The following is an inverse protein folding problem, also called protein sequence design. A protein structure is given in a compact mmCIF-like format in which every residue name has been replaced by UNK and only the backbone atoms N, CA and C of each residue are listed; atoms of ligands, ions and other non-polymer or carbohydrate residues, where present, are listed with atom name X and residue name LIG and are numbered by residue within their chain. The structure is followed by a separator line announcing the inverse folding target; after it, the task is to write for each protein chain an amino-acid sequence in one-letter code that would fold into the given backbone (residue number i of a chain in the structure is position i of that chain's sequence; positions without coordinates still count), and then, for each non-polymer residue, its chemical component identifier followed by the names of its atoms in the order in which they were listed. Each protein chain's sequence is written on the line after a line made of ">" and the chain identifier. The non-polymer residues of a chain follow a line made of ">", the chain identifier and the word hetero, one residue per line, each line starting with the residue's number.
data_IF_023517885141
#
_entry.id   IF_023517885141
#
_cell.length_a   1.000
_cell.length_b   1.000
_cell.length_c   1.000
_cell.angle_alpha   90.00
_cell.angle_beta   90.00
_cell.angle_gamma   90.00
#
_symmetry.space_group_name_H-M   'P 1'
#
loop_
_entity.id
_entity.type
_entity.pdbx_description
1 polymer ?
#
# COMPACT_ATOMS: atom_id res chain seq x y z
N UNK A 1 46.08 -67.17 -15.11
CA UNK A 1 45.46 -65.79 -15.73
C UNK A 1 44.41 -65.34 -14.96
N UNK A 2 44.20 -64.81 -14.09
CA UNK A 2 43.01 -64.08 -13.71
C UNK A 2 42.54 -62.68 -14.14
N UNK A 3 41.32 -62.74 -14.80
CA UNK A 3 40.82 -61.70 -14.85
C UNK A 3 40.07 -60.63 -13.85
N UNK A 4 41.08 -59.45 -13.75
CA UNK A 4 40.19 -58.41 -13.11
C UNK A 4 39.01 -57.75 -13.99
N UNK A 5 38.05 -58.01 -12.74
CA UNK A 5 36.34 -57.13 -13.31
C UNK A 5 36.67 -55.86 -13.03
N UNK A 6 37.00 -54.57 -13.62
CA UNK A 6 36.87 -53.09 -13.25
C UNK A 6 35.25 -52.53 -13.05
N UNK A 7 34.96 -52.89 -11.71
CA UNK A 7 33.72 -52.38 -11.39
C UNK A 7 33.38 -50.64 -11.84
N UNK A 8 32.98 -49.83 -12.71
CA UNK A 8 32.82 -48.39 -12.58
C UNK A 8 31.66 -48.36 -12.20
N UNK A 9 31.54 -47.82 -10.58
CA UNK A 9 30.44 -47.46 -10.24
C UNK A 9 30.06 -45.87 -10.84
N UNK A 10 29.18 -45.74 -11.95
CA UNK A 10 28.80 -43.95 -11.97
C UNK A 10 27.89 -43.89 -11.09
N UNK A 11 28.19 -42.95 -10.40
CA UNK A 11 27.49 -42.32 -9.13
C UNK A 11 26.49 -40.94 -10.06
N UNK A 12 25.56 -41.35 -10.68
CA UNK A 12 24.69 -39.95 -10.84
C UNK A 12 24.09 -39.44 -9.80
N UNK A 13 24.62 -38.30 -9.71
CA UNK A 13 24.61 -37.31 -8.89
C UNK A 13 23.00 -36.91 -9.67
N UNK A 14 22.13 -36.99 -9.15
CA UNK A 14 20.97 -36.68 -9.20
C UNK A 14 20.94 -34.98 -8.98
N UNK A 15 21.18 -34.01 -9.29
CA UNK A 15 20.94 -32.85 -8.75
C UNK A 15 19.58 -32.50 -9.09
N UNK A 16 18.65 -32.56 -7.69
CA UNK A 16 17.36 -32.31 -7.37
C UNK A 16 17.85 -30.61 -7.24
N UNK A 17 17.48 -30.19 -8.41
CA UNK A 17 17.11 -28.79 -8.30
C UNK A 17 15.93 -28.37 -7.76
N UNK A 18 16.41 -28.09 -6.63
CA UNK A 18 15.70 -27.22 -5.51
C UNK A 18 14.30 -26.09 -6.14
N UNK A 19 13.78 -26.49 -6.53
CA UNK A 19 12.31 -25.38 -6.98
C UNK A 19 12.81 -23.93 -6.21
N UNK A 20 13.70 -22.92 -6.46
CA UNK A 20 13.60 -22.00 -5.59
C UNK A 20 12.30 -21.24 -6.04
N UNK A 21 11.78 -21.79 -4.29
CA UNK A 21 9.89 -21.19 -4.10
C UNK A 21 10.55 -19.48 -4.13
N UNK A 22 10.18 -18.77 -5.57
CA UNK A 22 9.63 -17.67 -5.70
C UNK A 22 8.08 -17.43 -4.73
N UNK A 23 8.73 -16.38 -4.40
CA UNK A 23 7.57 -15.14 -3.27
C UNK A 23 7.50 -14.48 -4.18
N UNK A 24 6.10 -13.89 -4.31
CA UNK A 24 5.20 -12.63 -4.50
C UNK A 24 5.32 -11.84 -3.75
N UNK A 25 5.27 -10.51 -4.02
CA UNK A 25 5.16 -9.77 -2.15
C UNK A 25 4.86 -7.68 -3.34
N UNK A 26 3.74 -7.83 -2.92
CA UNK A 26 3.69 -6.03 -3.35
C UNK A 26 4.35 -5.28 -2.90
N UNK A 27 5.46 -4.25 -3.23
CA UNK A 27 6.20 -3.50 -2.55
C UNK A 27 5.02 -1.59 -3.27
N UNK A 28 4.75 -1.65 -2.09
CA UNK A 28 4.45 0.07 -2.10
C UNK A 28 4.99 0.99 -1.01
N UNK A 29 5.14 2.12 -1.69
CA UNK A 29 5.49 3.12 -1.18
C UNK A 29 4.77 4.14 -0.18
N UNK A 30 4.32 3.91 1.18
CA UNK A 30 3.52 4.69 2.10
C UNK A 30 4.47 6.50 1.68
N UNK A 31 2.47 6.91 1.71
CA UNK A 31 2.79 8.08 1.14
C UNK A 31 3.95 8.99 -0.20
N UNK A 32 4.22 7.72 -1.22
CA UNK A 32 4.98 7.82 -2.24
C UNK A 32 6.98 7.68 -1.82
N UNK A 33 6.75 6.72 -0.77
CA UNK A 33 7.81 6.80 -0.03
C UNK A 33 8.91 7.77 0.53
N UNK A 34 8.57 7.70 1.91
CA UNK A 34 8.35 9.28 2.63
C UNK A 34 9.85 9.89 3.28
N UNK A 35 10.38 8.43 3.03
CA UNK A 35 12.12 8.92 3.42
C UNK A 35 13.07 9.09 2.75
N UNK A 36 12.29 8.72 1.31
CA UNK A 36 13.37 9.00 -0.03
C UNK A 36 12.72 10.49 -0.61
N UNK A 37 11.39 10.28 -0.62
CA UNK A 37 11.02 11.87 -1.22
C UNK A 37 10.30 12.83 -0.22
N UNK A 38 9.75 14.00 -1.23
CA UNK A 38 8.68 14.41 -0.24
C UNK A 38 7.08 13.95 -0.18
N UNK A 39 6.88 13.57 1.04
CA UNK A 39 5.64 12.67 1.37
C UNK A 39 4.41 13.47 0.45
N UNK A 40 3.54 12.35 0.01
CA UNK A 40 2.22 13.03 -0.57
C UNK A 40 2.19 13.83 -1.56
N UNK A 41 3.05 14.16 -2.11
CA UNK A 41 3.15 15.19 -3.19
C UNK A 41 3.36 13.84 -4.95
N UNK A 42 2.49 15.21 -5.85
CA UNK A 42 3.37 14.33 -7.36
C UNK A 42 4.62 13.58 -7.69
N UNK A 43 5.60 14.83 -6.85
CA UNK A 43 7.15 15.00 -7.23
C UNK A 43 7.55 13.40 -6.16
N UNK A 44 7.33 13.15 -5.64
CA UNK A 44 7.13 11.78 -4.70
C UNK A 44 6.73 10.41 -5.46
N UNK A 45 5.43 10.30 -5.88
CA UNK A 45 5.01 9.46 -6.47
C UNK A 45 5.54 9.20 -8.08
N UNK A 46 6.12 10.26 -8.78
CA UNK A 46 6.49 9.96 -10.26
C UNK A 46 7.69 9.64 -9.99
N UNK A 47 9.07 10.64 -9.38
CA UNK A 47 9.90 10.19 -8.86
C UNK A 47 10.56 8.09 -8.15
N UNK A 48 9.27 8.25 -7.25
CA UNK A 48 9.34 6.62 -7.15
C UNK A 48 8.62 5.90 -8.36
N UNK A 49 8.02 6.21 -9.23
CA UNK A 49 8.01 5.21 -10.20
C UNK A 49 8.81 5.53 -11.48
N UNK A 50 9.35 6.56 -11.65
CA UNK A 50 10.92 6.56 -12.15
C UNK A 50 12.12 5.33 -12.10
N UNK A 51 11.90 5.28 -10.85
CA UNK A 51 12.69 4.16 -10.13
C UNK A 51 12.19 2.34 -10.26
N UNK A 52 10.90 2.35 -10.55
CA UNK A 52 10.22 1.34 -11.23
C UNK A 52 9.76 0.84 -10.11
N UNK A 53 8.95 1.37 -8.80
CA UNK A 53 8.24 1.05 -7.51
C UNK A 53 6.50 1.05 -8.25
N UNK A 54 5.64 0.24 -8.75
CA UNK A 54 4.93 0.34 -9.08
C UNK A 54 3.58 0.56 -8.30
N UNK A 55 3.94 0.50 -7.14
CA UNK A 55 3.12 0.45 -5.92
C UNK A 55 3.10 2.10 -5.10
N UNK A 56 2.12 2.51 -4.33
CA UNK A 56 1.60 3.51 -3.88
C UNK A 56 0.94 3.62 -2.94
N UNK A 57 1.14 4.18 -1.37
CA UNK A 57 -0.12 4.85 -0.67
C UNK A 57 -0.18 6.38 -0.86
N UNK A 58 -1.35 6.88 -0.68
CA UNK A 58 -1.61 7.82 -0.28
C UNK A 58 -3.05 8.35 0.47
N UNK A 59 -3.10 9.51 1.00
CA UNK A 59 -3.78 9.80 2.24
C UNK A 59 -5.07 10.86 1.85
N UNK A 60 -6.00 10.78 1.93
CA UNK A 60 -6.92 11.54 1.18
C UNK A 60 -8.31 11.99 2.40
N UNK A 61 -8.16 13.53 2.17
CA UNK A 61 -9.24 14.24 2.83
C UNK A 61 -9.81 15.28 1.94
N UNK A 62 -11.09 15.56 2.64
CA UNK A 62 -11.73 16.84 1.98
C UNK A 62 -11.12 18.33 2.19
N UNK A 63 -11.26 18.98 1.61
CA UNK A 63 -11.37 20.22 1.12
C UNK A 63 -12.75 21.13 2.22
N UNK A 64 -12.51 22.26 2.54
CA UNK A 64 -13.58 23.42 2.69
C UNK A 64 -14.87 23.31 1.77
N UNK A 65 -14.44 23.38 0.76
CA UNK A 65 -15.14 23.08 -0.90
C UNK A 65 -15.40 22.36 -1.52
N UNK A 66 -14.91 20.73 -0.99
CA UNK A 66 -15.19 19.92 -0.94
C UNK A 66 -14.69 18.57 -1.69
N UNK A 67 -13.54 19.71 -2.18
CA UNK A 67 -12.25 19.01 -2.85
C UNK A 67 -11.36 17.94 -2.38
N UNK A 68 -10.93 17.03 -2.96
CA UNK A 68 -10.40 15.84 -2.96
C UNK A 68 -8.75 16.12 -2.72
N UNK A 69 -8.46 16.89 -1.85
CA UNK A 69 -6.91 16.52 -1.01
C UNK A 69 -6.11 15.80 -0.69
N UNK A 70 -4.78 15.69 -1.04
CA UNK A 70 -3.56 14.73 -0.38
C UNK A 70 -2.84 15.06 0.70
N UNK A 71 -3.23 14.55 1.70
CA UNK A 71 -2.80 14.88 3.21
C UNK A 71 -2.96 14.00 4.00
N UNK A 72 -1.90 13.80 4.54
CA UNK A 72 -1.90 12.81 5.92
C UNK A 72 -2.41 13.56 7.44
N UNK A 73 -1.90 14.26 7.43
CA UNK A 73 -2.26 15.25 8.79
C UNK A 73 -3.76 16.23 8.27
N UNK A 74 -4.49 16.30 9.21
CA UNK A 74 -5.73 17.57 9.29
C UNK A 74 -5.35 18.79 9.37
N UNK A 75 -3.58 19.26 9.51
CA UNK A 75 -3.41 20.38 9.48
C UNK A 75 -2.22 20.15 8.85
N UNK A 76 -1.88 21.63 8.05
CA UNK A 76 -0.67 21.96 7.08
C UNK A 76 1.03 21.92 8.08
N UNK A 77 0.74 22.12 9.47
CA UNK A 77 1.69 22.52 10.05
C UNK A 77 3.03 21.92 9.84
N UNK A 78 3.13 20.46 9.79
CA UNK A 78 4.19 19.25 9.96
C UNK A 78 4.95 19.80 8.74
N UNK A 79 4.45 19.83 7.17
CA UNK A 79 5.15 19.71 6.19
C UNK A 79 5.30 21.04 5.32
N UNK A 80 4.22 22.06 6.31
CA UNK A 80 4.53 23.31 5.39
C UNK A 80 4.83 24.45 6.01
N UNK A 81 5.40 25.81 5.65
CA UNK A 81 5.59 26.99 6.60
C UNK A 81 4.16 27.63 7.17
N UNK A 82 2.82 26.86 6.46
CA UNK A 82 1.96 27.29 6.97
C UNK A 82 1.13 26.70 8.03
N UNK A 83 -0.43 27.43 8.45
CA UNK A 83 -0.61 26.68 9.43
C UNK A 83 -2.44 26.86 9.19
N UNK A 84 -2.87 25.87 9.96
CA UNK A 84 -4.55 25.50 9.55
C UNK A 84 -4.81 23.90 8.92
N UNK A 85 -6.10 24.30 9.08
CA UNK A 85 -6.78 22.99 8.79
C UNK A 85 -6.87 22.68 7.21
N UNK A 86 -6.96 21.40 6.84
CA UNK A 86 -7.09 21.06 5.54
C UNK A 86 -8.58 21.36 5.35
N UNK A 87 -9.33 20.90 6.08
CA UNK A 87 -10.78 20.98 5.97
C UNK A 87 -11.82 22.38 6.08
N UNK A 88 -10.71 23.05 6.57
CA UNK A 88 -11.46 24.54 6.84
C UNK A 88 -10.65 25.51 5.70
N UNK A 89 -10.13 25.26 4.50
CA UNK A 89 -9.69 25.69 3.61
C UNK A 89 -10.25 24.97 1.86
N UNK A 90 -10.25 26.33 1.29
CA UNK A 90 -10.72 25.80 -0.09
C UNK A 90 -9.98 25.24 -1.01
N UNK A 91 -9.91 24.88 -2.04
CA UNK A 91 -8.68 24.07 -2.81
C UNK A 91 -8.27 25.63 -3.59
N UNK A 92 -8.46 26.53 -4.25
CA UNK A 92 -7.98 27.51 -4.33
C UNK A 92 -6.68 28.54 -2.89
N UNK A 93 -7.06 28.22 -1.97
CA UNK A 93 -6.22 28.33 -0.58
C UNK A 93 -4.98 27.74 -0.73
N UNK A 94 -5.32 25.97 -0.65
CA UNK A 94 -4.10 25.02 -0.83
C UNK A 94 -3.33 24.87 -1.64
N UNK A 95 -3.51 25.29 -3.16
CA UNK A 95 -3.10 25.24 -4.28
C UNK A 95 -1.95 26.58 -4.29
N UNK A 96 -1.69 27.53 -3.32
CA UNK A 96 -1.22 28.21 -2.98
C UNK A 96 0.08 28.20 -1.97
N UNK A 97 -0.27 26.74 -1.40
CA UNK A 97 0.39 26.08 -0.43
C UNK A 97 1.77 25.67 -1.12
N UNK A 98 2.84 25.09 -0.85
CA UNK A 98 4.23 24.40 -0.98
C UNK A 98 4.30 23.78 0.18
N UNK A 99 5.14 22.51 0.66
CA UNK A 99 5.98 21.73 1.49
C UNK A 99 7.02 22.78 1.77
N UNK A 100 7.94 22.21 2.82
CA UNK A 100 8.89 22.78 3.40
C UNK A 100 10.25 22.86 2.39
N UNK A 101 9.86 21.76 1.35
CA UNK A 101 10.70 21.40 0.39
C UNK A 101 10.66 21.89 -1.44
N UNK A 102 9.38 22.76 -1.09
CA UNK A 102 8.94 23.56 -2.50
C UNK A 102 8.25 22.68 -3.57
N UNK A 103 7.93 21.46 -3.05
CA UNK A 103 6.82 21.13 -3.91
C UNK A 103 5.31 21.17 -3.46
N UNK A 104 3.90 21.99 -4.93
CA UNK A 104 2.76 22.06 -4.28
C UNK A 104 2.12 20.68 -3.58
N UNK A 105 1.06 21.03 -2.98
CA UNK A 105 0.26 20.48 -2.80
C UNK A 105 -0.41 19.50 -3.39
N UNK A 106 -0.63 18.24 -3.41
CA UNK A 106 -1.79 17.07 -4.44
C UNK A 106 -2.73 17.32 -4.15
N UNK A 107 -3.76 16.97 -5.32
CA UNK A 107 -4.54 17.11 -5.14
C UNK A 107 -4.99 15.29 -5.85
N UNK A 108 -6.45 14.62 -5.55
CA UNK A 108 -6.57 13.58 -6.06
C UNK A 108 -6.70 13.01 -7.71
N UNK A 109 -7.46 14.34 -8.09
CA UNK A 109 -7.30 14.66 -9.55
C UNK A 109 -6.00 14.46 -10.31
N UNK A 110 -5.28 15.40 -9.71
CA UNK A 110 -4.09 15.02 -10.56
C UNK A 110 -3.90 14.04 -10.20
N UNK A 111 -3.58 13.50 -9.32
CA UNK A 111 -3.39 11.92 -9.01
C UNK A 111 -3.63 11.18 -10.10
N UNK A 112 -4.88 10.96 -9.99
CA UNK A 112 -5.52 10.25 -11.02
C UNK A 112 -5.42 10.23 -12.57
N UNK A 113 -5.39 11.48 -12.45
CA UNK A 113 -5.22 12.24 -14.08
C UNK A 113 -3.46 11.84 -14.56
N UNK A 114 -2.37 11.32 -13.80
CA UNK A 114 -1.54 10.97 -13.95
C UNK A 114 -1.00 9.21 -13.85
N UNK A 115 -2.17 8.87 -13.35
CA UNK A 115 -2.27 7.29 -12.90
C UNK A 115 -2.79 6.54 -14.01
N UNK A 116 -3.79 7.55 -14.59
CA UNK A 116 -4.58 6.88 -16.06
C UNK A 116 -3.11 6.19 -17.39
N UNK A 117 -1.61 7.37 -17.41
CA UNK A 117 -1.06 6.81 -17.93
C UNK A 117 -0.32 5.74 -17.50
N UNK A 118 -0.70 5.17 -16.54
CA UNK A 118 0.68 4.28 -16.16
C UNK A 118 -0.03 2.79 -15.65
N UNK A 119 0.21 2.14 -16.46
CA UNK A 119 -0.75 0.58 -16.15
C UNK A 119 -0.08 -0.49 -15.38
N UNK A 120 -0.52 -1.38 -14.51
CA UNK A 120 0.28 -2.38 -13.97
C UNK A 120 0.61 -1.58 -12.49
N UNK A 121 -0.15 -0.18 -11.91
CA UNK A 121 -0.10 0.41 -10.45
C UNK A 121 -0.81 -0.89 -9.59
N UNK A 122 -0.26 -0.49 -8.60
CA UNK A 122 -1.28 -0.36 -7.19
C UNK A 122 -1.22 0.89 -6.38
N UNK A 123 -2.43 1.53 -6.13
CA UNK A 123 -2.60 2.11 -5.49
C UNK A 123 -3.43 1.96 -4.32
N UNK A 124 -3.31 2.52 -3.17
CA UNK A 124 -3.86 2.19 -1.80
C UNK A 124 -4.54 3.95 -1.62
N UNK A 125 -5.74 3.86 -1.31
CA UNK A 125 -6.26 5.41 -1.05
C UNK A 125 -6.98 5.22 0.26
N UNK A 126 -5.55 5.44 1.06
CA UNK A 126 -6.86 6.13 2.29
C UNK A 126 -7.95 7.10 2.82
N UNK A 127 -8.63 6.58 3.40
CA UNK A 127 -9.66 7.24 3.44
C UNK A 127 -9.34 8.37 4.98
N UNK A 128 -9.05 9.26 5.36
CA UNK A 128 -9.08 10.01 6.29
C UNK A 128 -10.32 10.62 6.86
N UNK A 129 -11.45 9.93 7.35
CA UNK A 129 -12.56 10.21 7.33
C UNK A 129 -13.00 10.42 9.24
N UNK A 130 -11.63 10.45 9.77
CA UNK A 130 -12.24 9.98 11.49
C UNK A 130 -12.99 11.01 11.81
N UNK A 131 -12.67 12.10 11.46
CA UNK A 131 -13.40 13.65 11.77
C UNK A 131 -14.64 13.68 11.13
N UNK A 132 -15.30 12.69 10.29
CA UNK A 132 -16.40 13.23 9.42
C UNK A 132 -17.35 12.79 10.36
N UNK A 133 -18.55 13.14 10.15
CA UNK A 133 -19.68 13.31 9.95
C UNK A 133 -20.50 12.15 9.27
N UNK A 134 -21.62 11.33 9.61
CA UNK A 134 -21.98 10.42 8.75
C UNK A 134 -22.56 10.96 6.94
N UNK A 135 -23.34 12.20 7.70
CA UNK A 135 -23.45 12.98 6.39
C UNK A 135 -22.07 13.46 5.06
N UNK A 136 -21.31 13.54 5.79
CA UNK A 136 -20.23 13.91 4.83
C UNK A 136 -19.76 12.40 4.28
N UNK A 137 -19.57 11.18 4.80
CA UNK A 137 -19.22 10.12 4.21
C UNK A 137 -19.71 9.66 2.75
N UNK A 138 -20.95 9.89 2.91
CA UNK A 138 -21.26 8.97 1.74
C UNK A 138 -20.85 10.19 0.28
N UNK A 139 -20.86 11.58 0.03
CA UNK A 139 -20.12 12.52 -0.79
C UNK A 139 -18.96 12.24 -1.15
N UNK A 140 -18.24 12.00 0.16
CA UNK A 140 -16.47 11.45 0.06
C UNK A 140 -16.21 10.32 -0.61
N UNK A 141 -17.17 9.43 0.02
CA UNK A 141 -16.90 7.99 -0.74
C UNK A 141 -17.59 8.13 -2.42
N UNK A 142 -18.90 8.87 -2.51
CA UNK A 142 -19.08 8.27 -3.84
C UNK A 142 -18.00 9.33 -4.81
N UNK A 143 -17.64 10.39 -4.04
CA UNK A 143 -16.38 11.80 -4.85
C UNK A 143 -15.26 10.86 -5.33
N UNK A 144 -14.31 9.85 -4.08
CA UNK A 144 -13.23 9.03 -4.04
C UNK A 144 -12.77 8.41 -5.15
N UNK A 145 -14.70 7.12 -5.17
CA UNK A 145 -14.61 6.00 -6.10
C UNK A 145 -14.60 6.73 -7.31
N UNK A 146 -15.27 7.21 -7.62
CA UNK A 146 -15.66 7.83 -9.02
C UNK A 146 -14.71 8.44 -9.54
N UNK A 147 -14.06 9.19 -8.81
CA UNK A 147 -13.01 10.12 -9.67
C UNK A 147 -11.55 9.12 -9.69
N UNK A 148 -11.33 7.92 -8.67
CA UNK A 148 -10.07 6.82 -8.82
C UNK A 148 -10.52 5.83 -10.05
N UNK A 149 -11.72 5.78 -10.12
CA UNK A 149 -12.15 4.20 -11.23
C UNK A 149 -12.59 5.11 -12.46
N UNK A 150 -13.03 6.09 -12.54
CA UNK A 150 -13.19 6.76 -14.06
C UNK A 150 -12.15 6.53 -15.08
N UNK A 151 -10.98 6.39 -15.12
CA UNK A 151 -9.88 5.78 -15.92
C UNK A 151 -8.56 5.59 -15.40
N UNK A 152 -9.42 4.29 -14.32
CA UNK A 152 -8.24 3.50 -13.95
C UNK A 152 -8.10 2.35 -14.94
N UNK A 153 -6.34 2.65 -15.64
CA UNK A 153 -6.20 0.92 -16.29
C UNK A 153 -6.26 -0.19 -16.14
N UNK A 154 -6.54 -0.98 -16.94
CA UNK A 154 -7.11 -2.48 -16.76
C UNK A 154 -6.38 -3.49 -15.63
N UNK A 155 -4.53 -3.34 -15.90
CA UNK A 155 -3.77 -3.99 -14.97
C UNK A 155 -3.62 -3.38 -13.46
N UNK A 156 -4.28 -2.33 -13.69
CA UNK A 156 -4.06 -1.45 -12.15
C UNK A 156 -5.20 -2.06 -11.00
N UNK A 157 -4.26 -1.84 -9.73
CA UNK A 157 -5.53 -2.11 -8.84
C UNK A 157 -5.42 -1.06 -7.79
N UNK A 158 -6.48 -0.86 -7.92
CA UNK A 158 -6.80 0.78 -6.70
C UNK A 158 -7.38 -0.39 -5.60
N UNK A 159 -7.46 0.12 -3.81
CA UNK A 159 -7.78 0.11 -3.10
C UNK A 159 -7.84 1.12 -2.18
N UNK A 160 -9.24 0.67 -1.46
CA UNK A 160 -9.42 2.01 -0.74
C UNK A 160 -9.83 1.30 0.72
N UNK A 161 -8.52 2.13 1.35
CA UNK A 161 -8.68 1.84 2.78
C UNK A 161 -8.93 2.72 3.85
N UNK A 162 -9.29 2.19 4.93
CA UNK A 162 -9.03 3.21 6.18
C UNK A 162 -8.73 2.67 7.76
N UNK A 163 -8.64 3.07 8.75
CA UNK A 163 -8.84 2.96 9.97
C UNK A 163 -10.77 3.07 10.19
N UNK A 164 -11.18 3.89 9.68
CA UNK A 164 -12.61 4.02 10.02
C UNK A 164 -13.46 3.37 9.27
N UNK A 165 -14.18 2.10 10.15
CA UNK A 165 -15.05 1.07 9.67
C UNK A 165 -16.51 1.76 9.12
N UNK A 166 -16.40 3.14 9.41
CA UNK A 166 -18.05 3.51 8.77
C UNK A 166 -17.66 4.34 7.10
N UNK A 167 -16.05 4.48 6.94
CA UNK A 167 -15.75 4.77 5.60
C UNK A 167 -15.82 3.49 4.72
N UNK A 168 -15.66 2.40 5.10
CA UNK A 168 -15.60 0.99 5.10
C UNK A 168 -16.56 0.65 4.27
N UNK A 169 -17.64 0.64 5.24
CA UNK A 169 -19.40 0.42 5.53
C UNK A 169 -19.73 0.99 4.34
N UNK A 170 -19.60 2.34 4.06
CA UNK A 170 -20.31 3.17 3.16
C UNK A 170 -20.09 2.97 2.15
N UNK A 171 -18.47 2.84 1.54
CA UNK A 171 -17.77 2.80 0.56
C UNK A 171 -18.23 1.60 -0.47
N UNK A 172 -18.68 0.03 0.88
CA UNK A 172 -19.10 -1.09 0.60
C UNK A 172 -21.03 -0.94 -0.11
N UNK A 173 -21.30 -0.17 0.83
CA UNK A 173 -22.88 0.21 0.20
C UNK A 173 -22.91 0.56 -1.29
N UNK A 174 -22.10 1.86 -1.22
CA UNK A 174 -22.13 2.63 -2.37
C UNK A 174 -21.29 1.52 -3.54
N UNK A 175 -21.21 0.67 -3.22
CA UNK A 175 -19.79 0.14 -4.87
C UNK A 175 -19.51 -0.97 -3.97
N UNK A 176 -20.48 -2.18 -3.97
CA UNK A 176 -20.15 -3.59 -3.25
C UNK A 176 -18.92 -4.07 -3.98
N UNK A 177 -18.50 -4.04 -5.74
CA UNK A 177 -17.42 -4.60 -5.83
C UNK A 177 -16.05 -3.67 -5.80
N UNK A 178 -15.84 -2.70 -4.80
CA UNK A 178 -14.51 -1.99 -4.38
C UNK A 178 -13.82 -2.43 -3.61
N UNK A 179 -13.12 -3.00 -3.55
CA UNK A 179 -11.74 -3.50 -3.67
C UNK A 179 -11.42 -2.29 -2.25
N UNK A 180 -11.77 -3.33 -0.90
CA UNK A 180 -11.51 -2.26 0.49
C UNK A 180 -10.25 -2.96 1.28
N UNK A 181 -9.95 -2.43 2.14
CA UNK A 181 -8.65 -2.84 2.99
C UNK A 181 -9.01 -2.45 4.33
N UNK A 182 -9.63 -3.18 5.80
CA UNK A 182 -9.53 -3.05 6.84
C UNK A 182 -7.77 -2.80 7.25
N UNK A 183 -7.49 -1.04 7.52
CA UNK A 183 -6.34 -0.44 8.12
C UNK A 183 -6.27 -0.69 10.19
N UNK A 184 -5.70 -1.77 10.67
CA UNK A 184 -5.67 -1.23 12.16
C UNK A 184 -4.09 -1.29 12.59
N UNK A 185 -4.08 -0.90 14.07
CA UNK A 185 -2.76 -0.16 14.82
C UNK A 185 -2.72 -1.50 15.45
N UNK A 186 -3.27 -2.73 14.92
CA UNK A 186 -2.92 -3.65 16.25
C UNK A 186 -2.32 -5.30 15.15
N UNK A 187 -1.78 -5.96 15.71
CA UNK A 187 -1.66 -7.29 14.89
C UNK A 187 -2.22 -7.88 14.36
N UNK A 188 -2.06 -8.79 13.15
CA UNK A 188 -2.59 -9.78 12.65
C UNK A 188 -3.24 -10.96 13.97
N UNK A 189 -5.00 -10.92 13.99
CA UNK A 189 -5.34 -11.66 15.26
C UNK A 189 -6.77 -12.32 14.54
N UNK A 190 -6.65 -13.18 15.31
CA UNK A 190 -8.82 -13.20 15.04
C UNK A 190 -9.59 -12.51 15.47
N UNK A 191 -9.32 -11.79 16.06
CA UNK A 191 -10.32 -9.82 16.31
C UNK A 191 -10.20 -9.74 15.09
N UNK A 192 -8.80 -9.47 14.53
CA UNK A 192 -8.91 -8.61 12.95
C UNK A 192 -9.61 -9.42 11.72
N UNK A 193 -9.06 -10.46 12.03
CA UNK A 193 -9.77 -11.62 11.05
C UNK A 193 -11.07 -11.35 10.97
N UNK A 194 -12.03 -11.79 11.90
CA UNK A 194 -13.29 -11.74 11.95
C UNK A 194 -13.74 -10.55 11.72
N UNK A 195 -13.34 -9.03 12.55
CA UNK A 195 -13.70 -7.96 12.21
C UNK A 195 -13.58 -7.47 10.42
N UNK A 196 -12.60 -7.77 9.61
CA UNK A 196 -12.60 -8.09 8.25
C UNK A 196 -13.56 -9.02 7.42
N UNK A 197 -14.23 -10.08 8.42
CA UNK A 197 -15.12 -10.74 7.32
C UNK A 197 -16.34 -10.18 7.75
N UNK A 198 -16.69 -9.87 8.48
CA UNK A 198 -18.26 -8.92 9.39
C UNK A 198 -18.52 -7.52 8.70
N UNK A 199 -17.35 -7.02 8.29
CA UNK A 199 -16.58 -6.04 7.30
C UNK A 199 -17.01 -6.43 5.65
N UNK A 200 -16.81 -7.77 5.57
CA UNK A 200 -16.82 -8.52 4.34
C UNK A 200 -16.15 -7.78 3.15
N UNK A 201 -14.63 -6.93 3.80
CA UNK A 201 -13.58 -6.74 3.12
C UNK A 201 -12.70 -7.97 2.48
N UNK A 202 -11.94 -7.94 1.88
CA UNK A 202 -10.60 -9.36 1.22
C UNK A 202 -9.52 -9.10 2.04
N UNK A 203 -9.21 -7.58 2.43
CA UNK A 203 -8.07 -7.14 3.18
C UNK A 203 -7.92 -6.57 4.12
N UNK A 204 -6.58 -7.00 4.87
CA UNK A 204 -6.13 -6.27 6.05
C UNK A 204 -4.61 -5.65 6.01
N UNK A 205 -4.38 -4.35 6.63
CA UNK A 205 -3.50 -4.06 6.81
C UNK A 205 -2.84 -3.75 8.20
N UNK A 206 -2.55 -4.47 8.51
CA UNK A 206 -1.98 -5.07 9.86
C UNK A 206 -0.27 -4.25 10.65
N UNK A 207 -0.29 -3.45 11.88
CA UNK A 207 0.55 -3.73 12.75
C UNK A 207 1.68 -5.02 12.23
N UNK A 208 2.95 -4.86 11.68
CA UNK A 208 4.35 -5.88 11.91
C UNK A 208 4.35 -6.08 13.08
N UNK A 209 4.38 -4.93 14.64
CA UNK A 209 5.07 -5.37 15.71
C UNK A 209 4.06 -6.60 16.36
N UNK A 210 5.02 -7.30 16.64
CA UNK A 210 3.43 -8.66 17.10
C UNK A 210 3.24 -9.36 16.27
N UNK A 211 2.55 -9.40 14.82
CA UNK A 211 2.23 -10.37 14.51
C UNK A 211 3.21 -11.77 14.08
N UNK A 212 2.71 -12.55 14.12
CA UNK A 212 3.03 -14.32 13.77
C UNK A 212 2.97 -14.19 12.47
N UNK A 213 3.48 -15.14 11.82
CA UNK A 213 3.69 -15.83 10.74
C UNK A 213 2.40 -16.63 10.43
N UNK A 214 1.72 -17.47 12.16
CA UNK A 214 0.88 -18.60 11.72
C UNK A 214 0.22 -17.74 11.58
N UNK A 215 -0.31 -16.45 12.33
CA UNK A 215 -1.51 -15.59 12.28
C UNK A 215 -1.63 -15.23 10.97
N UNK A 216 -0.42 -14.74 9.52
CA UNK A 216 -0.55 -14.49 8.85
C UNK A 216 -1.37 -15.72 7.79
N UNK A 217 -0.89 -17.00 7.77
CA UNK A 217 -1.31 -18.05 7.41
C UNK A 217 -2.37 -18.32 8.00
N UNK A 218 -2.70 -18.06 8.91
CA UNK A 218 -4.52 -18.09 9.17
C UNK A 218 -5.28 -17.29 8.47
N UNK A 219 -5.12 -16.17 8.50
CA UNK A 219 -5.86 -15.11 7.80
C UNK A 219 -5.86 -15.58 6.12
N UNK A 220 -4.97 -15.33 6.04
CA UNK A 220 -4.34 -16.30 4.33
C UNK A 220 -5.52 -17.28 3.91
N UNK A 221 -5.87 -18.74 4.70
CA UNK A 221 -6.71 -19.59 4.77
C UNK A 221 -7.94 -19.52 5.01
N UNK A 222 -8.31 -17.93 5.70
CA UNK A 222 -9.27 -17.80 5.38
C UNK A 222 -10.03 -16.92 4.66
N UNK A 223 -9.17 -16.40 3.19
CA UNK A 223 -8.87 -15.91 1.80
C UNK A 223 -8.75 -14.41 2.29
N UNK A 224 -8.46 -14.45 3.25
CA UNK A 224 -7.79 -12.30 3.16
C UNK A 224 -6.41 -12.28 2.59
N UNK A 225 -6.04 -11.20 2.03
CA UNK A 225 -5.16 -10.57 1.56
C UNK A 225 -4.60 -10.04 2.66
N UNK A 226 -3.23 -10.04 3.17
CA UNK A 226 -2.28 -9.53 4.77
C UNK A 226 -1.48 -8.50 3.92
N UNK A 227 -1.72 -7.43 4.32
CA UNK A 227 -0.36 -6.33 4.27
C UNK A 227 -0.12 -5.92 5.63
N UNK A 228 0.97 -5.37 5.80
CA UNK A 228 1.74 -5.25 7.22
C UNK A 228 2.66 -3.55 6.81
N UNK A 229 2.62 -2.84 8.21
CA UNK A 229 3.52 -1.93 8.17
C UNK A 229 3.38 -1.77 9.74
N UNK A 230 4.37 -0.74 9.89
CA UNK A 230 4.91 0.08 9.05
C UNK A 230 6.48 -0.28 8.94
N UNK A 231 6.62 -0.38 7.65
CA UNK A 231 8.18 -0.64 6.70
C UNK A 231 9.31 0.42 6.74
N UNK A 232 9.74 0.75 7.80
CA UNK A 232 10.97 2.40 8.35
C UNK A 232 12.20 1.44 7.64
N UNK A 233 12.34 0.42 7.45
CA UNK A 233 14.02 -0.13 7.03
C UNK A 233 13.80 -1.37 6.60
N UNK A 234 15.13 -1.94 6.10
CA UNK A 234 15.34 -2.84 5.34
C UNK A 234 14.94 -3.73 5.59
N UNK A 235 15.13 -4.26 7.06
CA UNK A 235 14.96 -5.22 8.23
C UNK A 235 13.23 -5.14 8.80
N UNK A 236 12.80 -4.19 8.31
CA UNK A 236 11.12 -4.68 8.49
C UNK A 236 10.65 -4.86 7.43
N UNK A 237 11.47 -4.57 5.83
CA UNK A 237 10.86 -5.65 4.72
C UNK A 237 10.96 -7.04 5.11
N UNK A 238 12.32 -7.40 5.13
CA UNK A 238 12.86 -8.77 5.65
C UNK A 238 11.87 -9.49 6.42
N UNK A 239 11.44 -8.81 7.48
CA UNK A 239 10.65 -9.65 8.68
C UNK A 239 9.26 -9.65 7.86
N UNK A 240 8.72 -8.57 7.48
CA UNK A 240 7.62 -8.71 6.80
C UNK A 240 7.26 -10.06 5.77
N UNK A 241 8.50 -10.05 4.46
CA UNK A 241 8.62 -11.13 3.88
C UNK A 241 8.60 -12.87 4.96
N UNK A 242 9.40 -12.68 5.51
CA UNK A 242 9.67 -13.76 6.55
C UNK A 242 8.19 -14.35 7.49
N UNK A 243 7.59 -12.75 7.53
CA UNK A 243 5.83 -13.12 8.53
C UNK A 243 4.84 -13.90 7.20
N UNK A 244 5.04 -13.12 5.99
CA UNK A 244 4.52 -14.19 5.17
C UNK A 244 3.50 -13.21 4.58
N UNK A 245 3.81 -12.15 4.38
CA UNK A 245 2.58 -10.86 3.89
C UNK A 245 2.49 -10.65 2.52
N UNK A 246 1.29 -10.60 1.88
CA UNK A 246 1.19 -10.30 0.46
C UNK A 246 1.45 -9.12 -0.25
N UNK A 247 1.19 -7.93 0.89
CA UNK A 247 1.82 -6.33 0.80
C UNK A 247 2.85 -6.07 1.73
N UNK A 248 3.59 -5.13 1.34
CA UNK A 248 4.67 -4.65 2.22
C UNK A 248 4.56 -2.83 1.96
N UNK A 249 3.63 -2.12 2.93
CA UNK A 249 4.05 -0.43 2.71
C UNK A 249 5.23 -0.24 3.08
N UNK A 250 6.22 0.41 2.61
CA UNK A 250 7.07 1.11 3.01
C UNK A 250 7.32 2.25 2.95
N UNK A 251 8.48 3.46 3.53
CA UNK A 251 9.15 4.82 4.01
C UNK A 251 9.97 4.94 2.96
N UNK A 252 10.61 3.63 2.67
CA UNK A 252 11.92 3.49 1.58
C UNK A 252 11.98 2.38 0.37
N UNK A 253 10.67 2.55 -0.36
CA UNK A 253 10.79 1.15 -0.86
C UNK A 253 11.31 1.40 -2.77
N UNK A 254 12.25 2.75 -2.07
CA UNK A 254 13.07 2.47 -3.76
C UNK A 254 14.41 1.47 -3.00
N UNK A 255 14.79 1.86 -2.10
CA UNK A 255 16.09 1.34 -1.48
C UNK A 255 15.54 -0.22 -0.93
N UNK A 256 14.88 -0.33 -0.73
CA UNK A 256 13.98 -1.49 -0.44
C UNK A 256 13.85 -3.02 -1.69
N UNK A 257 13.42 -2.33 -2.66
CA UNK A 257 13.24 -2.51 -4.66
C UNK A 257 15.48 -2.94 -4.26
N UNK A 258 15.65 -2.08 -4.42
CA UNK A 258 16.92 -2.60 -5.10
C UNK A 258 17.81 -3.52 -3.79
N UNK A 259 17.62 -3.16 -2.64
CA UNK A 259 18.07 -4.61 -1.42
C UNK A 259 17.42 -5.52 -2.36
N UNK A 260 16.25 -5.92 -2.39
CA UNK A 260 15.96 -7.19 -2.87
C UNK A 260 16.46 -7.45 -4.05
N UNK A 261 16.24 -6.94 -4.80
CA UNK A 261 16.81 -7.55 -6.16
C UNK A 261 18.59 -7.80 -6.00
N UNK A 262 19.05 -7.25 -5.65
CA UNK A 262 20.46 -7.79 -4.94
C UNK A 262 20.70 -8.77 -4.12
N UNK A 263 19.54 -8.66 -3.00
CA UNK A 263 20.23 -9.55 -1.60
C UNK A 263 19.00 -10.77 -1.50
N UNK A 264 17.79 -10.73 -2.35
CA UNK A 264 16.71 -11.42 -2.46
C UNK A 264 16.03 -11.71 -3.60
N UNK A 265 16.76 -12.68 -4.65
CA UNK A 265 16.20 -12.50 -5.69
C UNK A 265 15.07 -13.41 -5.87
N UNK A 266 15.06 -14.27 -4.51
CA UNK A 266 13.54 -15.20 -4.82
C UNK A 266 12.43 -14.59 -4.14
N UNK A 267 12.30 -13.46 -3.85
CA UNK A 267 11.40 -12.14 -3.88
C UNK A 267 11.13 -11.74 -4.74
N UNK A 268 9.90 -11.92 -5.70
CA UNK A 268 9.25 -11.07 -7.13
C UNK A 268 8.41 -9.68 -6.30
N UNK A 269 8.75 -8.60 -6.41
CA UNK A 269 7.92 -7.46 -6.08
C UNK A 269 7.58 -7.06 -7.24
N UNK A 270 6.13 -7.02 -7.03
CA UNK A 270 5.11 -6.67 -8.05
C UNK A 270 4.53 -5.06 -7.80
#
# INVERSE_FOLDING_TARGET
>A
MRRVILVLATMLLSSTAMAQHTREVTLFGHRGSRYEFDENTMAAYKGMHEKGVNGLETDVRLTKDGELVISHDSSLDRLTPNTGKVEEMTRKQISKVTTDKGNPIAFVDELCLWLSECDGMYVEFEMKTGDYSPEQLKPYCTKLYKMAMARKPINSTYVFTSFDVRALQTMKQLYPDADLMLIVGKPVSDEVIKQAQELGVKRIGCNMGGTSRTMVEKAKKEGLIVSLWPGQSIEDFILGVALGADALCSDMAVGVKEFAKNSMPWVKLN
#
